data_IF_929330198626
#
_entry.id   IF_929330198626
#
_cell.length_a   1.000
_cell.length_b   1.000
_cell.length_c   1.000
_cell.angle_alpha   90.00
_cell.angle_beta   90.00
_cell.angle_gamma   90.00
#
_symmetry.space_group_name_H-M   'P 1'
#
loop_
_entity.id
_entity.type
_entity.pdbx_description
1 polymer ?
#
# COMPACT_ATOMS: atom_id res chain seq x y z
N UNK A 1 5.29 -0.72 8.50
CA UNK A 1 6.55 -1.51 7.79
C UNK A 1 6.40 -2.64 7.63
N UNK A 2 5.65 -3.41 9.22
CA UNK A 2 5.63 -5.09 9.42
C UNK A 2 4.17 -5.52 8.56
N UNK A 3 3.18 -4.45 8.74
CA UNK A 3 2.11 -4.60 8.34
C UNK A 3 2.23 -4.61 6.56
N UNK A 4 3.01 -3.37 5.96
CA UNK A 4 3.24 -3.67 4.31
C UNK A 4 3.95 -4.66 3.87
N UNK A 5 5.06 -5.27 4.27
CA UNK A 5 5.63 -6.59 4.46
C UNK A 5 4.49 -8.22 4.19
N UNK A 6 3.85 -8.31 5.33
CA UNK A 6 2.52 -8.94 5.58
C UNK A 6 1.53 -8.72 4.52
N UNK A 7 1.11 -7.25 3.58
CA UNK A 7 0.51 -7.64 2.89
C UNK A 7 1.14 -8.16 1.75
N UNK A 8 2.64 -7.11 1.07
CA UNK A 8 3.34 -7.74 -0.37
C UNK A 8 3.34 -9.49 -0.28
N UNK A 9 3.57 -9.66 1.43
CA UNK A 9 3.31 -11.41 1.27
C UNK A 9 1.70 -11.97 0.78
N UNK A 10 1.00 -11.25 0.76
CA UNK A 10 -0.48 -11.89 0.78
C UNK A 10 -1.02 -12.47 2.28
N UNK A 11 0.14 -11.96 3.24
CA UNK A 11 -0.83 -12.90 4.70
C UNK A 11 -1.97 -11.92 5.18
N UNK A 12 -1.96 -10.45 4.67
CA UNK A 12 -3.13 -9.87 4.87
C UNK A 12 -3.88 -9.21 4.01
N UNK A 13 -5.21 -8.80 4.04
CA UNK A 13 -6.02 -8.43 3.00
C UNK A 13 -4.91 -6.79 2.87
N UNK A 14 -5.64 -6.22 1.07
CA UNK A 14 -4.93 -4.89 1.15
C UNK A 14 -6.17 -4.17 1.43
N UNK A 15 -7.37 -4.46 1.95
CA UNK A 15 -8.55 -3.74 2.47
C UNK A 15 -7.93 -3.61 4.49
N UNK A 16 -7.61 -4.25 4.68
CA UNK A 16 -6.88 -4.34 6.12
C UNK A 16 -5.94 -2.92 6.46
N UNK A 17 -5.09 -2.19 5.42
CA UNK A 17 -4.02 -1.22 5.24
C UNK A 17 -4.91 0.19 5.59
N UNK A 18 -4.25 0.49 6.67
CA UNK A 18 -5.05 1.71 6.84
C UNK A 18 -4.29 3.04 5.64
N UNK A 19 -5.28 3.66 4.69
CA UNK A 19 -4.96 4.61 3.91
C UNK A 19 -4.17 5.44 4.44
N UNK A 20 -4.47 6.24 5.32
CA UNK A 20 -4.13 7.41 5.83
C UNK A 20 -2.63 7.03 6.72
N UNK A 21 -2.49 6.03 7.08
CA UNK A 21 -1.12 5.86 7.69
C UNK A 21 -0.14 5.33 6.43
N UNK A 22 -0.44 5.30 5.61
CA UNK A 22 0.15 4.87 3.94
C UNK A 22 0.73 6.01 3.12
N UNK A 23 0.03 6.87 3.18
CA UNK A 23 0.06 8.61 3.02
C UNK A 23 1.42 9.17 4.19
N UNK A 24 0.50 9.30 5.07
CA UNK A 24 1.48 9.21 5.84
C UNK A 24 3.24 9.06 6.21
N UNK A 25 3.02 7.29 5.87
CA UNK A 25 4.31 6.83 5.24
C UNK A 25 5.44 7.61 4.19
N UNK A 26 4.49 7.28 2.61
CA UNK A 26 5.12 7.93 1.51
C UNK A 26 5.10 9.68 1.54
N UNK A 27 4.67 10.55 2.56
CA UNK A 27 5.29 12.00 3.04
C UNK A 27 6.34 11.87 3.73
N UNK A 28 6.53 10.63 4.85
CA UNK A 28 7.84 10.85 5.09
C UNK A 28 9.13 9.86 4.21
N UNK A 29 8.79 9.00 3.93
CA UNK A 29 10.22 8.23 3.32
C UNK A 29 9.90 8.61 1.36
N UNK A 30 10.88 9.88 1.27
CA UNK A 30 10.61 10.25 -0.28
C UNK A 30 11.99 10.01 -0.97
N UNK A 31 12.45 9.31 -0.54
CA UNK A 31 13.89 8.35 -1.12
C UNK A 31 13.66 7.37 -2.09
N UNK A 32 13.99 7.83 -3.18
CA UNK A 32 12.83 6.36 -4.42
C UNK A 32 13.93 5.32 -4.45
N UNK A 33 15.00 5.54 -3.83
CA UNK A 33 15.93 4.36 -3.74
C UNK A 33 16.63 4.08 -2.67
N UNK A 34 15.15 4.48 -1.38
CA UNK A 34 15.50 3.87 -0.25
C UNK A 34 14.78 2.70 -0.36
N UNK A 35 14.92 1.14 0.45
CA UNK A 35 14.16 0.28 0.55
C UNK A 35 12.51 0.60 1.15
N UNK A 36 12.58 1.57 1.86
CA UNK A 36 11.41 2.09 2.60
C UNK A 36 10.70 2.48 1.44
N UNK A 37 10.91 3.43 0.84
CA UNK A 37 10.01 4.11 -0.28
C UNK A 37 9.62 3.36 -1.32
N UNK A 38 10.20 2.17 -1.25
CA UNK A 38 9.97 1.01 -2.45
C UNK A 38 8.98 0.35 -2.04
N UNK A 39 9.45 -0.28 -0.87
CA UNK A 39 8.30 -0.94 -0.23
C UNK A 39 7.30 -0.11 0.17
N UNK A 40 6.58 1.00 0.45
CA UNK A 40 5.54 1.87 0.49
C UNK A 40 5.30 2.16 -0.63
N UNK A 41 5.63 2.60 -1.95
CA UNK A 41 5.21 2.41 -3.48
C UNK A 41 4.59 0.88 -3.58
N UNK A 42 5.52 -0.24 -3.33
CA UNK A 42 4.51 -1.57 -3.87
C UNK A 42 3.22 -1.74 -2.77
N UNK A 43 3.26 -1.30 -1.47
CA UNK A 43 2.01 -1.60 -0.87
C UNK A 43 0.57 -0.44 -1.59
N UNK A 44 1.14 0.38 -1.90
CA UNK A 44 0.62 1.77 -2.38
C UNK A 44 -0.48 1.37 -3.91
N UNK A 45 0.40 0.77 -4.77
CA UNK A 45 0.10 -0.15 -5.74
C UNK A 45 -1.15 -0.91 -5.42
N UNK A 46 -0.76 -2.45 -4.35
CA UNK A 46 -1.39 -3.41 -4.31
C UNK A 46 -2.73 -2.76 -3.62
N UNK A 47 -2.62 -1.81 -2.68
CA UNK A 47 -3.98 -1.35 -2.09
C UNK A 47 -5.25 -0.72 -2.95
N UNK A 48 -4.35 0.57 -4.16
CA UNK A 48 -5.04 1.24 -4.94
C UNK A 48 -5.76 0.52 -6.24
N UNK A 49 -4.75 -0.76 -6.52
CA UNK A 49 -5.42 -1.75 -7.59
C UNK A 49 -7.06 -2.14 -6.52
N UNK A 50 -6.89 -2.81 -5.52
CA UNK A 50 -7.91 -3.39 -5.07
C UNK A 50 -9.12 -2.59 -5.01
N UNK A 51 -8.72 -1.12 -4.48
CA UNK A 51 -9.90 -0.74 -4.20
C UNK A 51 -10.43 0.03 -5.61
N UNK A 52 -10.01 0.04 -6.62
CA UNK A 52 -10.15 0.00 -8.31
C UNK A 52 -10.70 -1.07 -8.82
N UNK A 53 -10.40 -1.91 -8.54
CA UNK A 53 -11.10 -3.39 -8.69
C UNK A 53 -12.65 -3.23 -8.09
N UNK A 54 -12.67 -2.88 -6.94
CA UNK A 54 -14.01 -3.02 -6.30
C UNK A 54 -14.89 -1.74 -6.78
N UNK A 55 -14.31 -0.82 -7.14
CA UNK A 55 -14.92 0.32 -7.47
C UNK A 55 -15.64 0.08 -8.90
N UNK A 56 -15.12 -0.68 -10.05
CA UNK A 56 -15.68 -1.60 -11.31
C UNK A 56 -16.17 -2.33 -11.01
N UNK A 57 -16.95 -3.13 -9.68
CA UNK A 57 -17.78 -3.78 -9.84
C UNK A 57 -18.97 -3.33 -9.89
N UNK A 58 -19.11 -2.26 -9.52
CA UNK A 58 -20.26 -0.97 -8.93
C UNK A 58 -20.38 0.36 -10.33
N UNK A 59 -19.92 -0.05 -11.23
CA UNK A 59 -20.14 0.96 -12.60
C UNK A 59 -20.03 0.04 -13.58
#
# INVERSE_FOLDING_TARGET
MQNLQALIQGKISPQAINIDELIEMAEKYQQPNSAEYKLIELAANIVLAKYLEKAQQFL
#
